data_IF_641890999308
#
_entry.id   IF_641890999308
#
_cell.length_a   1.000
_cell.length_b   1.000
_cell.length_c   1.000
_cell.angle_alpha   90.00
_cell.angle_beta   90.00
_cell.angle_gamma   90.00
#
_symmetry.space_group_name_H-M   'P 1'
#
loop_
_entity.id
_entity.type
_entity.pdbx_description
1 polymer ?
#
# COMPACT_ATOMS: atom_id res chain seq x y z
N UNK A 1 2.34 6.27 -18.51
CA UNK A 1 4.21 6.19 -18.45
C UNK A 1 3.71 5.51 -17.16
N UNK A 2 4.79 3.91 -16.59
CA UNK A 2 4.85 3.77 -14.93
C UNK A 2 6.25 4.27 -14.85
N UNK A 3 6.09 4.80 -13.20
CA UNK A 3 7.16 5.45 -12.72
C UNK A 3 7.44 4.54 -11.59
N UNK A 4 6.45 3.81 -10.89
CA UNK A 4 6.70 2.93 -9.93
C UNK A 4 5.86 1.80 -9.63
N UNK A 5 6.44 0.36 -9.24
CA UNK A 5 5.50 -0.43 -9.15
C UNK A 5 5.44 -1.08 -7.35
N UNK A 6 4.66 -0.64 -6.84
CA UNK A 6 5.17 -0.90 -5.19
C UNK A 6 4.05 -2.29 -4.85
N UNK A 7 5.04 -3.34 -4.26
CA UNK A 7 4.53 -4.64 -3.60
C UNK A 7 3.81 -3.87 -2.64
N UNK A 8 2.58 -4.65 -2.07
CA UNK A 8 1.67 -4.47 -0.60
C UNK A 8 2.36 -5.77 0.38
N UNK A 9 2.02 -4.64 1.54
CA UNK A 9 2.41 -5.35 2.77
C UNK A 9 1.35 -5.26 3.66
N UNK A 10 1.39 -6.29 5.13
CA UNK A 10 0.72 -6.04 5.73
C UNK A 10 1.58 -5.27 7.23
N UNK A 11 0.58 -4.41 8.13
CA UNK A 11 1.43 -3.80 9.12
C UNK A 11 0.77 -4.13 10.12
N UNK A 12 1.48 -4.55 11.26
CA UNK A 12 1.03 -5.06 12.08
C UNK A 12 1.37 -4.34 13.56
N UNK A 13 0.65 -4.41 14.71
CA UNK A 13 1.22 -3.96 15.87
C UNK A 13 2.54 -4.55 16.57
N UNK A 14 3.06 -3.98 16.88
CA UNK A 14 5.13 -4.43 17.61
C UNK A 14 4.75 -5.69 19.00
N UNK A 15 3.29 -5.49 19.00
CA UNK A 15 2.83 -6.05 20.05
C UNK A 15 1.73 -7.51 19.82
N UNK A 16 1.89 -7.80 18.89
CA UNK A 16 1.03 -8.70 17.89
C UNK A 16 1.80 -9.90 17.78
N UNK A 17 1.94 -11.05 18.14
CA UNK A 17 2.34 -12.12 18.01
C UNK A 17 2.80 -12.32 16.46
N UNK A 18 2.20 -11.90 15.26
CA UNK A 18 3.10 -11.85 14.05
C UNK A 18 4.41 -11.01 13.83
N UNK A 19 3.91 -10.11 14.69
CA UNK A 19 5.32 -9.19 14.59
C UNK A 19 6.80 -9.84 14.49
N UNK A 20 6.87 -11.15 15.04
CA UNK A 20 8.01 -11.75 14.98
C UNK A 20 8.30 -12.37 13.65
N UNK A 21 7.39 -12.34 12.55
CA UNK A 21 7.20 -12.91 11.38
C UNK A 21 8.11 -11.81 10.51
N UNK A 22 8.72 -12.82 9.33
CA UNK A 22 8.85 -11.78 7.87
C UNK A 22 7.47 -11.41 7.11
N UNK A 23 6.85 -12.56 7.38
CA UNK A 23 5.75 -12.54 6.24
C UNK A 23 4.38 -13.64 6.56
N UNK A 24 3.63 -12.66 5.83
CA UNK A 24 2.08 -13.43 6.29
C UNK A 24 1.43 -13.77 4.80
N UNK A 25 0.41 -14.64 5.07
CA UNK A 25 -0.61 -15.02 3.62
C UNK A 25 -1.72 -14.08 4.11
N UNK A 26 -2.22 -13.28 3.20
CA UNK A 26 -3.91 -12.85 2.78
C UNK A 26 -4.94 -13.56 3.62
N UNK A 27 -4.89 -14.76 3.95
CA UNK A 27 -5.88 -15.64 4.86
C UNK A 27 -5.60 -15.85 6.24
N UNK A 28 -4.46 -15.83 6.33
CA UNK A 28 -4.09 -15.74 8.16
C UNK A 28 -4.47 -13.83 7.95
N UNK A 29 -3.73 -13.41 7.54
CA UNK A 29 -4.57 -11.92 7.78
C UNK A 29 -5.66 -11.05 7.96
N UNK A 30 -6.63 -12.16 7.04
CA UNK A 30 -8.34 -12.19 7.36
C UNK A 30 -9.16 -12.59 8.24
N UNK A 31 -8.13 -13.62 9.41
CA UNK A 31 -8.10 -13.59 11.16
C UNK A 31 -8.34 -12.54 12.07
N UNK A 32 -7.64 -11.66 11.61
CA UNK A 32 -7.41 -10.52 12.42
C UNK A 32 -8.24 -9.31 12.05
N UNK A 33 -8.36 -8.51 13.25
CA UNK A 33 -9.47 -7.44 12.88
C UNK A 33 -8.02 -6.77 11.85
N UNK A 34 -8.95 -5.74 10.43
CA UNK A 34 -8.70 -5.14 10.06
C UNK A 34 -8.99 -3.68 10.39
N UNK A 35 -7.99 -2.54 10.12
CA UNK A 35 -8.45 -1.18 10.07
C UNK A 35 -8.14 -0.87 8.60
N UNK A 36 -8.59 0.32 7.97
CA UNK A 36 -8.21 0.23 6.33
C UNK A 36 -8.41 1.66 6.22
N UNK A 37 -8.27 2.45 4.77
CA UNK A 37 -8.83 3.47 4.19
C UNK A 37 -10.12 3.54 3.92
N UNK A 38 -10.96 4.64 4.40
CA UNK A 38 -12.01 5.15 4.07
C UNK A 38 -12.60 4.80 2.57
N UNK A 39 -13.45 4.34 1.90
CA UNK A 39 -13.76 4.05 0.79
C UNK A 39 -14.06 5.50 -0.37
N UNK A 40 -14.17 6.07 0.44
CA UNK A 40 -14.40 7.65 -0.36
C UNK A 40 -12.94 8.24 -0.75
N UNK A 41 -12.02 7.96 0.44
CA UNK A 41 -10.77 9.17 -0.06
C UNK A 41 -9.77 8.21 -0.17
N UNK A 42 -9.82 6.53 -0.38
CA UNK A 42 -8.66 5.92 -0.17
C UNK A 42 -9.49 5.06 -1.83
N UNK A 43 -10.50 5.69 -2.56
CA UNK A 43 -10.81 3.92 -3.36
C UNK A 43 -9.94 3.69 -4.45
N UNK A 44 -9.71 4.42 -4.78
CA UNK A 44 -8.28 3.28 -5.57
C UNK A 44 -7.46 2.29 -5.08
N UNK A 45 -7.11 2.27 -3.92
CA UNK A 45 -6.11 1.67 -3.06
C UNK A 45 -6.89 0.45 -2.69
N UNK A 46 -8.35 1.18 -1.97
CA UNK A 46 -9.38 0.18 -1.68
C UNK A 46 -9.94 -1.30 -2.65
N UNK A 47 -9.78 -0.51 -3.71
CA UNK A 47 -10.16 -1.31 -5.26
C UNK A 47 -9.17 -1.75 -5.36
N UNK A 48 -7.90 -1.66 -5.37
CA UNK A 48 -6.76 -2.91 -5.59
C UNK A 48 -6.40 -3.88 -4.28
N UNK A 49 -7.06 -3.32 -2.88
CA UNK A 49 -6.91 -4.36 -1.78
C UNK A 49 -8.16 -5.35 -2.32
N UNK A 50 -9.04 -5.02 -2.44
CA UNK A 50 -10.71 -6.22 -2.61
C UNK A 50 -10.28 -6.87 -3.93
N UNK A 51 -10.13 -6.16 -4.88
CA UNK A 51 -9.49 -7.13 -6.05
C UNK A 51 -8.50 -8.27 -5.93
N UNK A 52 -7.44 -7.97 -5.11
CA UNK A 52 -6.35 -9.13 -4.35
C UNK A 52 -6.66 -10.29 -3.45
N UNK A 53 -7.42 -9.69 -2.85
CA UNK A 53 -8.18 -10.58 -2.07
C UNK A 53 -9.86 -11.70 -2.54
N UNK A 54 -10.19 -10.52 -3.20
CA UNK A 54 -10.92 -11.62 -4.24
C UNK A 54 -10.52 -12.42 -4.76
N UNK A 55 -9.69 -12.32 -5.73
CA UNK A 55 -9.01 -13.16 -6.53
C UNK A 55 -8.44 -14.34 -5.50
N UNK A 56 -8.27 -14.59 -4.38
CA UNK A 56 -7.97 -15.39 -3.17
C UNK A 56 -9.03 -16.43 -2.21
N UNK A 57 -10.46 -15.80 -3.21
CA UNK A 57 -11.60 -16.15 -2.35
C UNK A 57 -11.46 -15.72 -0.67
N UNK A 58 -10.71 -14.75 -0.51
CA UNK A 58 -10.71 -14.15 1.38
C UNK A 58 -10.95 -12.81 1.34
N UNK A 59 -12.11 -12.86 1.96
CA UNK A 59 -12.35 -11.31 3.03
C UNK A 59 -11.98 -11.07 4.31
N UNK A 60 -11.43 -9.40 4.02
CA UNK A 60 -11.09 -9.27 5.56
C UNK A 60 -11.91 -8.78 6.38
N UNK A 61 -11.34 -8.78 7.74
CA UNK A 61 -12.33 -8.40 8.52
C UNK A 61 -12.38 -6.99 9.70
N UNK A 62 -12.48 -6.32 8.28
CA UNK A 62 -12.63 -4.75 8.21
C UNK A 62 -13.23 -4.36 9.58
N UNK A 63 -12.55 -3.79 11.16
CA UNK A 63 -13.62 -3.67 11.99
C UNK A 63 -13.67 -2.16 12.29
N UNK A 64 -12.75 -1.44 11.51
CA UNK A 64 -12.28 0.51 11.29
C UNK A 64 -12.25 0.89 10.29
N UNK A 65 -12.15 2.38 10.05
CA UNK A 65 -11.95 2.83 8.62
C UNK A 65 -11.56 4.20 9.40
N UNK A 66 -10.76 4.57 8.64
CA UNK A 66 -9.97 5.90 8.93
C UNK A 66 -9.78 6.75 7.61
N UNK A 67 -9.82 7.70 7.63
CA UNK A 67 -9.70 8.70 6.27
C UNK A 67 -8.60 9.40 6.15
N UNK A 68 -7.58 9.67 6.94
CA UNK A 68 -6.03 9.74 7.08
C UNK A 68 -4.92 8.82 7.64
N UNK A 69 -3.88 8.66 6.62
CA UNK A 69 -2.79 8.01 6.83
C UNK A 69 -1.92 8.17 8.82
N UNK A 70 -2.31 9.32 9.45
CA UNK A 70 -1.75 9.23 10.15
C UNK A 70 -2.65 8.09 11.99
N UNK A 71 -4.04 8.65 11.29
CA UNK A 71 -4.83 8.23 12.13
C UNK A 71 -5.04 6.89 11.94
N UNK A 72 -4.69 5.79 10.89
CA UNK A 72 -4.87 4.40 10.58
C UNK A 72 -3.34 3.98 11.15
N UNK A 73 -2.30 4.69 10.82
CA UNK A 73 -1.31 4.07 11.45
C UNK A 73 -1.26 4.02 13.17
N UNK A 74 -1.67 5.54 13.97
CA UNK A 74 -2.08 5.11 14.84
C UNK A 74 -3.25 3.78 15.34
N UNK A 75 -4.44 3.72 14.74
CA UNK A 75 -5.09 2.79 15.18
C UNK A 75 -4.32 1.34 14.98
N UNK A 76 -3.66 1.03 14.40
CA UNK A 76 -2.49 -0.09 14.35
C UNK A 76 -1.84 -0.11 15.51
N UNK A 77 -1.33 0.74 15.38
CA UNK A 77 -0.07 1.06 16.57
C UNK A 77 -0.97 0.60 17.90
N UNK A 78 -1.94 1.04 18.25
CA UNK A 78 -2.96 0.92 19.76
C UNK A 78 -3.39 -0.65 20.01
N UNK A 79 -3.27 -0.92 18.66
CA UNK A 79 -3.72 -2.44 18.63
C UNK A 79 -5.36 -2.49 18.31
N UNK A 80 -5.84 -1.22 17.78
CA UNK A 80 -7.27 -2.08 17.04
C UNK A 80 -7.48 -3.08 16.07
N UNK A 81 -6.02 -3.15 15.22
CA UNK A 81 -6.25 -4.26 13.72
C UNK A 81 -5.06 -3.72 13.32
N UNK A 82 -4.61 -4.89 12.33
CA UNK A 82 -4.17 -5.18 11.60
C UNK A 82 -3.98 -3.98 9.83
N UNK A 83 -3.34 -3.58 9.28
CA UNK A 83 -3.57 -2.93 7.91
C UNK A 83 -2.51 -3.37 6.92
N UNK A 84 -3.44 -3.39 5.67
CA UNK A 84 -2.19 -3.60 4.15
C UNK A 84 -2.07 -1.81 3.90
N UNK A 85 -0.76 -1.54 3.42
CA UNK A 85 -0.24 -0.68 2.59
C UNK A 85 0.60 -0.52 1.38
N UNK A 86 1.04 -0.31 1.04
CA UNK A 86 2.09 -0.24 -0.20
C UNK A 86 3.78 -0.41 0.61
N UNK A 87 4.69 -0.88 -0.11
CA UNK A 87 6.57 -0.99 0.41
C UNK A 87 6.35 0.38 0.54
N UNK A 88 6.56 1.50 -0.13
CA UNK A 88 7.05 2.63 -0.10
C UNK A 88 7.04 3.22 0.94
N UNK A 89 6.20 3.00 1.98
CA UNK A 89 5.48 3.87 3.26
C UNK A 89 6.61 3.06 4.35
N UNK A 90 7.54 2.13 3.82
CA UNK A 90 8.28 1.21 4.88
C UNK A 90 9.37 1.84 5.57
N UNK A 91 10.25 2.98 5.19
CA UNK A 91 10.92 4.31 5.80
C UNK A 91 10.29 4.78 6.26
N UNK A 92 9.24 5.32 6.20
CA UNK A 92 8.59 6.48 7.01
C UNK A 92 7.39 5.57 8.19
N UNK A 93 7.64 4.47 8.74
CA UNK A 93 6.69 3.90 9.54
C UNK A 93 6.97 4.27 10.84
N UNK A 94 5.98 4.71 11.67
CA UNK A 94 6.39 5.19 12.92
C UNK A 94 6.44 4.27 13.52
N UNK A 95 7.34 4.12 15.03
CA UNK A 95 7.84 3.22 16.03
C UNK A 95 6.63 2.57 16.75
N UNK A 96 6.67 1.27 17.01
CA UNK A 96 5.71 0.60 17.27
C UNK A 96 4.76 -0.24 16.53
N UNK A 97 5.21 -0.25 15.80
CA UNK A 97 4.27 -1.37 14.39
C UNK A 97 5.72 -1.62 13.26
N UNK A 98 5.54 -2.74 12.88
CA UNK A 98 6.39 -3.73 11.94
C UNK A 98 5.76 -3.95 10.55
N UNK A 99 5.92 -3.85 9.74
CA UNK A 99 5.79 -4.47 7.99
C UNK A 99 6.18 -5.59 7.99
N UNK A 100 5.07 -6.34 7.24
CA UNK A 100 5.80 -7.67 6.92
C UNK A 100 4.92 -8.17 5.40
N UNK A 101 5.95 -8.86 4.67
CA UNK A 101 5.49 -9.25 3.32
C UNK A 101 4.15 -10.48 3.38
N UNK A 102 3.33 -9.77 2.73
CA UNK A 102 2.19 -10.35 1.95
C UNK A 102 2.90 -11.20 0.92
N UNK A 103 2.83 -12.75 1.13
CA UNK A 103 3.82 -13.61 0.20
C UNK A 103 2.66 -14.49 -0.95
N UNK A 104 2.09 -14.30 -0.59
CA UNK A 104 0.50 -14.86 -1.66
C UNK A 104 -0.31 -13.64 -2.66
N UNK A 105 0.14 -12.44 -2.22
CA UNK A 105 -0.34 -11.05 -3.03
C UNK A 105 0.76 -11.14 -3.81
N UNK A 106 0.00 -11.22 -5.06
CA UNK A 106 0.46 -10.78 -6.52
C UNK A 106 0.39 -9.15 -7.00
N UNK A 107 -0.25 -8.40 -6.08
CA UNK A 107 -0.83 -7.16 -6.75
C UNK A 107 -0.09 -6.39 -5.90
N UNK A 108 0.34 -5.31 -6.96
CA UNK A 108 0.97 -4.24 -7.09
C UNK A 108 0.09 -2.41 -7.26
N UNK A 109 1.05 -1.90 -6.53
CA UNK A 109 0.10 -0.23 -6.31
C UNK A 109 1.05 0.48 -7.65
N UNK A 110 0.82 0.01 -8.89
CA UNK A 110 1.62 1.13 -10.15
C UNK A 110 1.34 2.60 -10.02
N UNK A 111 2.30 3.27 -9.95
CA UNK A 111 1.85 4.90 -9.81
C UNK A 111 2.63 5.13 -11.68
N UNK A 112 2.15 6.04 -12.50
CA UNK A 112 1.93 6.23 -13.99
C UNK A 112 1.98 7.80 -13.89
N UNK A 113 3.04 8.09 -14.77
CA UNK A 113 2.55 9.57 -15.46
C UNK A 113 1.75 9.47 -16.81
N UNK A 114 0.73 10.38 -16.35
CA UNK A 114 -0.51 10.43 -17.65
C UNK A 114 -0.38 11.75 -18.51
N UNK A 115 -0.12 11.84 -19.55
CA UNK A 115 -0.36 13.42 -20.52
C UNK A 115 -1.34 12.94 -21.68
N UNK A 116 -1.86 13.59 -21.92
CA UNK A 116 -2.47 13.68 -23.87
C UNK A 116 -1.34 14.26 -24.78
N UNK A 117 -1.64 13.34 -26.28
CA UNK A 117 -0.79 13.01 -27.11
C UNK A 117 -0.92 13.74 -28.00
N UNK A 118 -1.99 14.96 -28.18
CA UNK A 118 -2.46 15.53 -29.28
C UNK A 118 -2.07 16.82 -29.31
N UNK A 119 -1.27 17.33 -27.83
CA UNK A 119 -0.73 18.54 -27.94
C UNK A 119 0.85 18.77 -26.48
N UNK A 120 1.03 18.01 -26.80
CA UNK A 120 2.75 17.53 -25.83
C UNK A 120 3.22 19.70 -25.96
N UNK A 121 3.36 19.94 -24.98
CA UNK A 121 4.25 21.36 -24.68
C UNK A 121 5.55 20.94 -25.14
N UNK A 122 6.38 22.11 -25.19
CA UNK A 122 7.45 21.90 -24.81
C UNK A 122 7.99 21.61 -23.27
N UNK A 123 7.33 22.15 -22.26
CA UNK A 123 7.39 21.93 -20.83
C UNK A 123 7.27 20.75 -20.78
N UNK A 124 5.95 20.45 -20.63
CA UNK A 124 5.52 18.80 -20.94
C UNK A 124 6.69 17.73 -21.15
N UNK A 125 7.08 18.03 -22.58
CA UNK A 125 8.09 17.17 -23.54
C UNK A 125 9.73 17.13 -22.23
N UNK A 126 9.78 18.30 -21.96
CA UNK A 126 10.72 18.20 -21.10
C UNK A 126 10.38 17.75 -19.72
N UNK A 127 9.75 18.22 -19.06
CA UNK A 127 8.82 17.12 -17.67
C UNK A 127 9.01 15.30 -17.98
N UNK A 128 8.54 15.46 -18.84
CA UNK A 128 8.37 13.94 -19.19
C UNK A 128 9.68 13.18 -19.42
N UNK A 129 10.74 13.82 -20.23
CA UNK A 129 12.33 13.09 -19.90
C UNK A 129 12.54 13.39 -18.77
N UNK A 130 12.78 14.67 -17.90
CA UNK A 130 13.31 14.45 -16.96
C UNK A 130 12.95 13.23 -15.84
N UNK A 131 11.58 13.33 -15.81
CA UNK A 131 10.75 12.07 -15.32
C UNK A 131 11.62 10.47 -15.77
N UNK A 132 11.89 10.95 -16.91
CA UNK A 132 12.20 9.01 -17.09
C UNK A 132 13.89 9.07 -16.86
N UNK A 133 14.59 10.31 -17.24
CA UNK A 133 15.74 9.65 -16.90
C UNK A 133 15.80 9.39 -15.16
N UNK A 134 15.01 10.43 -13.88
CA UNK A 134 15.18 9.95 -12.53
C UNK A 134 14.44 8.50 -12.00
N UNK A 135 13.93 7.98 -13.41
CA UNK A 135 13.12 6.44 -12.91
C UNK A 135 14.45 5.12 -13.48
N UNK A 136 15.22 5.81 -14.52
CA UNK A 136 16.20 4.68 -14.82
C UNK A 136 17.86 4.95 -13.55
N UNK A 137 17.66 5.95 -13.25
CA UNK A 137 18.23 6.35 -11.73
C UNK A 137 18.20 5.61 -10.15
N UNK A 138 18.62 4.55 -10.19
CA UNK A 138 18.38 3.52 -9.08
C UNK A 138 18.54 4.74 -7.49
N UNK A 139 17.30 5.11 -7.00
CA UNK A 139 17.54 5.35 -6.02
C UNK A 139 18.82 4.79 -4.92
N UNK A 140 20.34 5.53 -5.25
CA UNK A 140 20.70 4.80 -4.09
C UNK A 140 20.70 4.82 -2.49
#
# INVERSE_FOLDING_TARGET
>A
MPISRERLIAIVPASHAWAKQRSITLRRMATAPIVIGTASRWRGFRMLVDDMTAAKGVTLNVVEEADDLPVLLQLVRSGFGCTILDASFISTLPPGIKPLEIKDAKATLDIALAWRDDSLSPLTARFIEVARELIKSPKG
#
